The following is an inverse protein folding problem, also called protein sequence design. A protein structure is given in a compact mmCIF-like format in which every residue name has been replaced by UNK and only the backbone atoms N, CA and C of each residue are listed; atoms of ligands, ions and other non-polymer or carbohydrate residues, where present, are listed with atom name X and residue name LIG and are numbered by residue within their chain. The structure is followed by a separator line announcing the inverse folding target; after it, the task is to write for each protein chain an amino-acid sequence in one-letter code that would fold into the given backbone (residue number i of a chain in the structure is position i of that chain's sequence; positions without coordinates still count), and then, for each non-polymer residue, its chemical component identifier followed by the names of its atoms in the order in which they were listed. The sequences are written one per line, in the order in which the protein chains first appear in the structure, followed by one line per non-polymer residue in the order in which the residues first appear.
data_IF_120599604264
#
_entry.id   IF_120599604264
#
_cell.length_a   1.000
_cell.length_b   1.000
_cell.length_c   1.000
_cell.angle_alpha   90.00
_cell.angle_beta   90.00
_cell.angle_gamma   90.00
#
_symmetry.space_group_name_H-M   'P 1'
#
loop_
_entity.id
_entity.type
_entity.pdbx_description
1 polymer ?
#
# COMPACT_ATOMS: atom_id res chain seq x y z
N UNK A 1 -14.03 -65.04 -27.56
CA UNK A 1 -12.92 -65.75 -28.29
C UNK A 1 -11.94 -65.22 -27.35
N UNK A 2 -11.38 -66.54 -26.26
CA UNK A 2 -9.87 -66.66 -25.78
C UNK A 2 -8.85 -66.54 -26.43
N UNK A 3 -7.50 -66.43 -25.92
CA UNK A 3 -6.19 -66.98 -26.36
C UNK A 3 -4.98 -65.71 -26.21
N UNK A 4 -3.98 -65.71 -25.90
CA UNK A 4 -3.18 -66.77 -24.82
C UNK A 4 -2.24 -66.21 -24.31
N UNK A 5 -1.68 -66.62 -22.86
CA UNK A 5 -0.85 -66.87 -22.20
C UNK A 5 0.29 -67.06 -22.90
N UNK A 6 1.65 -66.32 -22.10
CA UNK A 6 2.35 -66.33 -20.54
C UNK A 6 3.86 -65.87 -20.60
N UNK A 7 4.33 -65.72 -19.69
CA UNK A 7 4.67 -65.97 -18.41
C UNK A 7 5.51 -65.04 -17.98
N UNK A 8 5.87 -65.20 -16.25
CA UNK A 8 6.97 -65.55 -14.91
C UNK A 8 7.72 -64.06 -14.68
N UNK A 9 7.94 -63.55 -13.45
CA UNK A 9 8.51 -64.32 -12.36
C UNK A 9 8.36 -63.35 -11.58
N UNK A 10 8.22 -63.70 -10.14
CA UNK A 10 7.91 -63.59 -8.53
C UNK A 10 8.82 -62.77 -8.46
N UNK A 11 9.20 -61.42 -7.14
CA UNK A 11 9.90 -61.86 -6.50
C UNK A 11 8.48 -60.99 -4.91
N UNK A 12 8.82 -61.50 -4.01
CA UNK A 12 8.25 -61.34 -2.32
C UNK A 12 8.97 -60.27 -1.86
N UNK A 13 8.32 -59.47 -1.20
CA UNK A 13 9.18 -58.49 0.06
C UNK A 13 8.11 -58.27 1.04
N UNK A 14 7.96 -58.85 2.10
CA UNK A 14 7.45 -58.82 3.07
C UNK A 14 8.13 -57.07 3.46
N UNK A 15 7.70 -56.29 4.16
CA UNK A 15 8.09 -55.45 4.83
C UNK A 15 7.00 -54.64 6.25
N UNK A 16 7.31 -55.25 7.39
CA UNK A 16 7.17 -55.06 8.55
C UNK A 16 6.55 -54.01 9.05
N UNK A 17 5.20 -54.59 9.82
CA UNK A 17 5.06 -53.84 10.69
C UNK A 17 5.47 -52.92 11.64
N UNK A 18 5.99 -51.67 11.59
CA UNK A 18 6.43 -50.79 13.02
C UNK A 18 5.38 -49.79 13.18
N UNK A 19 4.31 -49.69 13.80
CA UNK A 19 3.46 -49.04 14.75
C UNK A 19 5.22 -48.08 15.33
N UNK A 20 4.84 -46.56 14.62
CA UNK A 20 5.49 -45.64 14.97
C UNK A 20 4.47 -44.60 15.05
N UNK A 21 3.65 -44.31 16.01
CA UNK A 21 2.70 -43.01 16.86
C UNK A 21 3.31 -41.78 16.10
N UNK A 22 3.04 -40.64 15.11
CA UNK A 22 3.80 -39.45 14.93
C UNK A 22 3.17 -38.71 16.51
N UNK A 23 4.76 -38.07 17.13
CA UNK A 23 4.92 -37.21 18.02
C UNK A 23 3.79 -35.78 17.38
N UNK A 24 2.65 -35.66 18.42
CA UNK A 24 2.19 -34.67 18.72
C UNK A 24 3.03 -33.03 18.17
N UNK A 25 2.68 -32.93 16.74
CA UNK A 25 3.37 -31.31 16.62
C UNK A 25 2.82 -30.32 17.61
N UNK A 26 3.11 -29.74 18.29
CA UNK A 26 3.21 -28.65 19.36
C UNK A 26 3.26 -27.70 18.65
N UNK A 27 2.08 -26.87 18.56
CA UNK A 27 1.83 -25.66 18.27
C UNK A 27 3.10 -24.59 18.55
N UNK A 28 3.77 -24.42 17.73
CA UNK A 28 5.04 -23.16 17.76
C UNK A 28 4.40 -21.89 17.42
N UNK A 29 3.23 -21.41 18.33
CA UNK A 29 2.51 -19.94 19.12
C UNK A 29 4.44 -18.94 18.43
N UNK A 30 4.11 -17.91 17.57
CA UNK A 30 4.74 -16.83 17.06
C UNK A 30 5.06 -16.08 18.28
N UNK A 31 5.79 -16.30 19.38
CA UNK A 31 6.45 -15.80 20.47
C UNK A 31 6.65 -13.92 19.85
N UNK A 32 6.04 -12.90 20.01
CA UNK A 32 6.33 -11.95 19.34
C UNK A 32 7.48 -11.59 20.12
N UNK A 33 8.61 -11.01 20.20
CA UNK A 33 8.86 -10.34 20.56
C UNK A 33 8.34 -9.05 20.84
N UNK A 34 8.50 -8.85 22.94
CA UNK A 34 8.12 -7.52 23.12
C UNK A 34 9.56 -6.77 22.82
N UNK A 35 9.15 -6.04 22.15
CA UNK A 35 9.46 -4.44 22.43
C UNK A 35 9.88 -3.92 23.30
N UNK A 36 10.85 -3.90 24.27
CA UNK A 36 10.80 -2.85 25.34
C UNK A 36 10.86 -1.57 24.99
N UNK A 37 9.87 -0.57 24.78
CA UNK A 37 9.94 0.76 24.34
C UNK A 37 11.07 1.30 25.24
N UNK A 38 11.87 1.68 24.92
CA UNK A 38 13.46 1.90 25.71
C UNK A 38 12.99 3.76 25.62
N UNK A 39 12.79 4.16 26.48
CA UNK A 39 11.97 5.62 27.12
C UNK A 39 13.55 5.80 27.22
N UNK A 40 14.60 6.99 26.60
CA UNK A 40 15.59 7.87 27.32
C UNK A 40 15.36 9.14 27.51
N UNK A 41 15.05 9.33 28.77
CA UNK A 41 14.76 10.43 29.27
C UNK A 41 15.54 11.09 29.79
N UNK A 42 16.78 11.97 28.90
CA UNK A 42 17.77 12.89 29.20
C UNK A 42 17.46 14.01 29.82
N UNK A 43 17.44 14.13 31.15
CA UNK A 43 17.07 15.38 31.91
C UNK A 43 18.38 16.92 31.71
N UNK A 44 17.52 17.50 31.05
CA UNK A 44 18.81 19.03 31.02
C UNK A 44 18.28 19.97 31.86
N UNK A 45 19.32 20.00 32.89
CA UNK A 45 19.70 20.19 34.12
C UNK A 45 20.26 21.67 33.94
N UNK A 46 19.23 22.66 33.99
CA UNK A 46 19.98 24.28 33.97
C UNK A 46 19.40 24.55 35.48
N UNK A 47 20.49 24.79 36.43
CA UNK A 47 19.57 25.59 37.72
C UNK A 47 18.88 26.84 37.85
N UNK A 48 17.74 27.46 38.26
CA UNK A 48 16.61 28.25 38.59
C UNK A 48 15.96 28.15 37.27
N UNK A 49 15.67 27.12 36.45
CA UNK A 49 14.32 27.28 35.72
C UNK A 49 13.89 25.73 35.63
N UNK A 50 12.42 26.45 35.83
CA UNK A 50 11.23 25.17 35.36
C UNK A 50 11.73 24.55 34.20
N UNK A 51 11.78 23.25 34.51
CA UNK A 51 11.99 22.03 33.53
C UNK A 51 10.58 22.55 32.79
N UNK A 52 10.77 22.78 31.63
CA UNK A 52 9.19 22.70 30.77
C UNK A 52 9.37 21.59 29.92
N UNK A 53 9.32 20.00 30.46
CA UNK A 53 9.01 18.90 29.18
C UNK A 53 8.43 19.27 28.52
N UNK A 54 8.63 20.10 27.65
CA UNK A 54 8.12 19.90 26.21
C UNK A 54 8.00 18.34 25.48
N UNK A 55 6.95 17.65 25.58
CA UNK A 55 6.90 16.49 24.24
C UNK A 55 7.13 16.54 22.90
N UNK A 56 8.44 16.48 22.69
CA UNK A 56 9.16 16.13 21.45
C UNK A 56 8.38 14.84 20.97
N UNK A 57 7.27 15.47 20.41
CA UNK A 57 6.64 14.54 19.22
C UNK A 57 7.93 13.70 18.47
N UNK A 58 8.36 12.50 19.02
CA UNK A 58 9.24 11.65 17.95
C UNK A 58 8.37 12.38 16.58
N UNK A 59 8.90 13.22 15.66
CA UNK A 59 8.18 13.02 14.16
C UNK A 59 7.69 11.58 14.01
N UNK A 60 6.13 11.23 13.81
CA UNK A 60 6.00 10.23 13.53
C UNK A 60 6.35 10.07 12.49
N UNK A 61 7.32 9.10 11.86
CA UNK A 61 8.01 8.46 10.68
C UNK A 61 7.38 9.16 9.70
N UNK A 62 7.56 9.88 8.79
CA UNK A 62 6.10 10.98 7.70
C UNK A 62 5.67 9.84 6.71
N UNK A 63 4.11 9.41 7.43
CA UNK A 63 3.49 8.41 6.63
C UNK A 63 3.29 8.48 5.56
N UNK A 64 3.87 8.13 5.04
CA UNK A 64 3.75 8.07 3.14
C UNK A 64 2.77 7.52 2.61
N UNK A 65 2.06 8.33 2.04
CA UNK A 65 0.28 8.27 1.88
C UNK A 65 0.08 7.87 0.37
N UNK A 66 -0.07 6.74 0.28
CA UNK A 66 -0.13 5.77 -1.50
C UNK A 66 -1.54 7.02 -1.95
N UNK A 67 -1.37 7.41 -3.17
CA UNK A 67 -2.17 8.03 -3.82
C UNK A 67 -2.53 7.37 -5.25
N UNK A 68 -3.91 7.13 -5.18
CA UNK A 68 -4.10 5.65 -6.18
C UNK A 68 -5.07 6.53 -7.37
N UNK A 69 -4.45 6.40 -8.53
CA UNK A 69 -5.30 7.25 -9.68
C UNK A 69 -5.51 6.36 -10.37
N UNK A 70 -7.52 6.58 -10.63
CA UNK A 70 -8.25 4.99 -10.86
C UNK A 70 -9.19 5.82 -12.56
N UNK A 71 -9.17 5.31 -13.22
CA UNK A 71 -10.02 5.81 -14.64
C UNK A 71 -11.34 5.16 -14.39
N UNK A 72 -12.43 6.04 -14.12
CA UNK A 72 -13.89 5.61 -14.59
C UNK A 72 -14.31 5.20 -15.63
N UNK A 73 -14.70 4.20 -16.36
CA UNK A 73 -15.61 3.88 -17.73
C UNK A 73 -14.37 3.37 -18.75
N UNK A 74 -14.44 4.65 -20.06
CA UNK A 74 -13.31 3.94 -20.80
C UNK A 74 -12.65 5.50 -21.11
N UNK A 75 -12.07 6.27 -20.09
CA UNK A 75 -11.51 7.15 -20.13
C UNK A 75 -10.21 7.06 -19.90
N UNK A 76 -9.48 7.88 -20.63
CA UNK A 76 -7.61 7.79 -20.57
C UNK A 76 -7.23 9.28 -20.40
N UNK A 77 -6.63 9.36 -19.32
CA UNK A 77 -6.29 10.50 -18.84
C UNK A 77 -4.97 11.14 -18.56
N UNK A 78 -3.82 11.80 -18.43
CA UNK A 78 -2.68 12.87 -18.75
C UNK A 78 -2.76 13.26 -17.59
N UNK A 79 -1.81 12.39 -16.37
CA UNK A 79 -1.55 13.02 -14.89
C UNK A 79 -0.73 13.55 -14.35
N UNK A 80 -0.96 15.13 -13.97
CA UNK A 80 0.40 15.72 -13.53
C UNK A 80 0.53 16.38 -11.47
N UNK A 81 1.30 16.03 -11.67
CA UNK A 81 1.70 16.39 -10.45
C UNK A 81 2.52 17.29 -10.26
N UNK A 82 2.26 19.12 -9.45
CA UNK A 82 3.06 19.58 -9.69
C UNK A 82 3.94 20.06 -11.00
N UNK A 83 3.09 20.31 -12.27
CA UNK A 83 3.24 20.67 -13.46
C UNK A 83 4.41 18.86 -13.66
N UNK A 84 4.93 18.29 -12.78
CA UNK A 84 5.27 17.43 -13.45
C UNK A 84 4.83 15.63 -13.86
N UNK A 85 4.76 15.26 -15.47
CA UNK A 85 4.25 14.48 -15.95
C UNK A 85 4.39 12.79 -14.62
N UNK A 86 3.40 12.18 -14.19
CA UNK A 86 3.21 11.31 -13.66
C UNK A 86 3.16 9.74 -14.90
N UNK A 87 1.78 10.04 -14.97
CA UNK A 87 1.06 9.43 -16.00
C UNK A 87 0.72 9.63 -17.05
N UNK A 88 1.09 9.23 -18.64
CA UNK A 88 0.36 9.62 -19.63
C UNK A 88 -0.60 8.35 -20.69
N UNK A 89 -1.89 9.02 -21.05
CA UNK A 89 -2.83 8.62 -22.01
C UNK A 89 -2.82 7.39 -22.22
N UNK A 90 -1.59 7.28 -23.32
CA UNK A 90 -1.32 6.33 -24.21
C UNK A 90 -0.38 5.36 -23.82
N UNK A 91 -0.54 5.01 -22.59
CA UNK A 91 -0.05 3.58 -21.33
C UNK A 91 -1.99 2.95 -21.32
N UNK A 92 -1.46 1.73 -21.15
CA UNK A 92 -2.57 0.73 -21.19
C UNK A 92 -2.80 0.34 -19.68
N UNK A 93 -2.03 0.82 -18.98
CA UNK A 93 -2.80 0.38 -17.39
C UNK A 93 -3.90 1.97 -16.86
N UNK A 94 -5.04 0.96 -16.53
CA UNK A 94 -6.05 1.92 -16.40
C UNK A 94 -5.54 3.22 -14.67
N UNK A 95 -4.91 2.00 -13.51
CA UNK A 95 -4.96 2.00 -12.58
C UNK A 95 -3.39 2.73 -12.37
N UNK A 96 -2.83 4.29 -11.68
CA UNK A 96 -1.69 4.26 -11.53
C UNK A 96 -1.34 4.88 -9.32
N UNK A 97 -0.19 4.07 -9.23
CA UNK A 97 -0.15 4.17 -7.66
C UNK A 97 1.57 5.39 -7.88
N UNK A 98 1.20 6.13 -6.85
CA UNK A 98 2.15 6.70 -6.50
C UNK A 98 2.19 7.53 -4.63
N UNK A 99 3.76 7.10 -4.12
CA UNK A 99 3.54 7.30 -2.99
C UNK A 99 4.25 8.60 -2.57
N UNK A 100 3.59 9.57 -1.70
CA UNK A 100 3.45 11.02 -1.78
C UNK A 100 4.26 11.44 -0.08
N UNK A 101 5.00 11.98 0.21
CA UNK A 101 5.24 12.54 1.55
C UNK A 101 3.56 13.52 1.98
N UNK A 102 3.40 13.85 3.44
CA UNK A 102 2.41 14.12 3.66
C UNK A 102 2.75 15.92 3.08
N UNK A 103 1.27 16.39 2.47
CA UNK A 103 2.10 17.68 1.77
C UNK A 103 1.11 18.06 0.48
N UNK A 104 0.53 19.33 0.43
CA UNK A 104 -0.18 19.60 -0.43
C UNK A 104 0.11 19.70 -1.97
N UNK A 105 -0.16 18.93 -3.02
CA UNK A 105 0.42 18.60 -4.37
C UNK A 105 -0.85 19.42 -5.59
N UNK A 106 -0.38 20.17 -6.36
CA UNK A 106 -1.34 20.88 -7.32
C UNK A 106 -1.18 19.88 -8.39
N UNK A 107 -2.55 19.13 -8.38
CA UNK A 107 -2.78 18.03 -9.35
C UNK A 107 -3.53 18.56 -10.86
N UNK A 108 -3.18 18.16 -11.65
CA UNK A 108 -3.75 18.39 -13.36
C UNK A 108 -4.36 17.22 -13.80
N UNK A 109 -5.34 16.83 -13.92
CA UNK A 109 -5.44 15.80 -14.75
C UNK A 109 -6.44 16.31 -16.72
N UNK A 110 -5.37 15.90 -17.59
CA UNK A 110 -5.94 16.24 -18.55
C UNK A 110 -6.39 15.11 -19.24
N UNK A 111 -7.08 14.89 -20.75
CA UNK A 111 -7.33 14.24 -21.53
C UNK A 111 -5.79 13.40 -22.55
N UNK A 112 -5.68 13.24 -23.43
CA UNK A 112 -4.58 13.41 -24.60
C UNK A 112 -3.76 14.37 -24.83
N UNK A 113 -4.65 15.60 -24.87
CA UNK A 113 -3.92 16.82 -24.77
C UNK A 113 -3.75 17.87 -23.95
N UNK A 114 -2.66 18.41 -23.06
CA UNK A 114 -2.93 19.25 -21.91
C UNK A 114 -4.34 20.67 -22.42
N UNK A 115 -4.65 20.82 -23.53
CA UNK A 115 -5.62 21.34 -24.07
C UNK A 115 -7.16 21.07 -23.54
N UNK A 116 -7.07 20.08 -23.40
CA UNK A 116 -7.97 19.09 -22.56
C UNK A 116 -8.18 18.90 -21.22
N UNK A 117 -8.12 19.56 -20.23
CA UNK A 117 -8.15 19.96 -18.89
C UNK A 117 -9.60 18.73 -18.50
N UNK A 118 -9.85 18.20 -17.60
CA UNK A 118 -10.96 17.26 -16.60
C UNK A 118 -10.72 18.14 -15.56
N UNK A 119 -9.89 18.15 -14.48
CA UNK A 119 -9.97 18.91 -13.96
C UNK A 119 -8.45 18.84 -13.21
N UNK A 120 -8.57 20.05 -12.35
CA UNK A 120 -7.51 20.77 -11.64
C UNK A 120 -7.76 21.32 -10.23
N UNK A 121 -6.31 21.18 -9.49
CA UNK A 121 -6.66 21.62 -8.05
C UNK A 121 -5.36 21.51 -7.01
N UNK A 122 -5.61 21.48 -5.76
CA UNK A 122 -4.51 21.15 -4.83
C UNK A 122 -5.00 19.76 -4.24
N UNK A 123 -4.07 18.76 -4.00
CA UNK A 123 -4.29 17.27 -3.63
C UNK A 123 -3.59 17.28 -2.31
N UNK A 124 -4.61 17.99 -1.02
CA UNK A 124 -3.69 17.56 0.30
C UNK A 124 -3.48 16.04 0.49
N UNK A 125 -2.22 15.93 1.00
CA UNK A 125 -2.52 14.51 1.36
C UNK A 125 -1.74 14.05 3.12
N UNK A 126 -1.83 13.15 3.75
CA UNK A 126 -1.57 12.97 4.82
C UNK A 126 -1.86 13.93 5.77
N UNK A 127 -2.85 14.63 5.61
CA UNK A 127 -3.54 15.96 7.07
C UNK A 127 -4.35 14.46 8.13
N UNK A 128 -4.94 13.76 7.17
CA UNK A 128 -5.64 12.33 8.28
C UNK A 128 -4.72 11.37 8.53
N UNK A 129 -5.61 10.50 9.28
CA UNK A 129 -4.97 9.35 9.50
C UNK A 129 -4.97 8.24 8.11
N UNK A 130 -5.49 8.71 7.38
CA UNK A 130 -5.85 8.06 6.06
C UNK A 130 -4.39 8.05 4.83
N UNK A 131 -3.77 6.68 5.19
CA UNK A 131 -2.87 6.33 4.67
C UNK A 131 -2.96 5.98 3.00
N UNK A 132 -4.22 5.91 2.52
CA UNK A 132 -4.79 5.58 1.21
C UNK A 132 -5.34 6.56 0.77
N UNK A 133 -5.39 7.56 -0.03
CA UNK A 133 -5.99 8.47 -1.57
C UNK A 133 -6.54 8.09 -2.73
N UNK A 134 -7.69 7.87 -2.91
CA UNK A 134 -8.53 6.81 -4.28
C UNK A 134 -8.79 8.48 -4.96
N UNK A 135 -8.11 8.98 -6.10
CA UNK A 135 -8.40 9.76 -6.81
C UNK A 135 -8.85 8.99 -7.96
N UNK A 136 -10.39 9.18 -8.12
CA UNK A 136 -11.23 8.65 -9.48
C UNK A 136 -11.80 9.80 -10.02
N UNK A 137 -11.33 9.57 -11.81
CA UNK A 137 -11.49 10.82 -12.77
C UNK A 137 -12.25 9.96 -13.76
N UNK A 138 -13.00 10.89 -14.55
CA UNK A 138 -13.40 10.61 -15.87
C UNK A 138 -13.74 12.55 -16.85
N UNK A 139 -14.25 11.96 -17.71
CA UNK A 139 -13.86 13.32 -18.95
C UNK A 139 -15.34 13.86 -18.47
N UNK A 140 -16.25 13.37 -18.04
CA UNK A 140 -17.72 13.49 -18.17
C UNK A 140 -18.14 13.62 -16.18
N UNK A 141 -17.32 13.06 -15.48
CA UNK A 141 -17.57 13.00 -13.70
C UNK A 141 -16.30 13.74 -13.49
N UNK A 142 -15.42 14.55 -14.05
CA UNK A 142 -14.40 15.21 -13.33
C UNK A 142 -14.09 14.66 -12.10
N UNK A 143 -13.57 15.29 -11.62
CA UNK A 143 -12.20 14.42 -9.84
C UNK A 143 -13.41 14.14 -8.92
N UNK A 144 -13.03 12.79 -8.83
CA UNK A 144 -13.39 12.54 -6.98
C UNK A 144 -12.11 12.27 -6.31
N UNK A 145 -12.40 12.77 -5.51
CA UNK A 145 -11.31 12.05 -4.10
C UNK A 145 -11.92 11.17 -3.12
N UNK A 146 -11.40 9.95 -2.73
CA UNK A 146 -12.05 9.53 -1.32
C UNK A 146 -10.49 9.01 -0.66
N UNK A 147 -10.83 8.88 0.30
CA UNK A 147 -9.93 8.30 1.64
C UNK A 147 -10.26 9.77 2.78
N UNK A 148 -9.66 10.81 2.56
CA UNK A 148 -9.89 11.96 3.36
C UNK A 148 -10.50 12.87 1.92
N UNK A 149 -12.12 13.24 3.02
CA UNK A 149 -13.08 13.95 2.50
C UNK A 149 -12.34 15.71 2.31
N UNK A 150 -11.49 15.78 2.77
CA UNK A 150 -10.82 17.42 2.68
C UNK A 150 -9.22 17.70 1.89
N UNK A 151 -9.26 16.05 1.33
CA UNK A 151 -7.61 16.13 0.28
C UNK A 151 -8.04 16.99 -1.12
N UNK A 152 -9.02 17.49 -1.43
CA UNK A 152 -9.60 17.82 -2.36
C UNK A 152 -10.18 19.43 -2.78
N UNK A 153 -8.93 20.04 -3.22
CA UNK A 153 -9.24 21.91 -3.05
C UNK A 153 -9.29 21.72 -5.06
N UNK A 154 -10.78 21.84 -5.93
CA UNK A 154 -10.58 22.36 -6.90
C UNK A 154 -10.25 23.73 -7.21
N UNK A 155 -9.88 24.06 -8.81
CA UNK A 155 -9.55 25.01 -8.80
C UNK A 155 -10.94 26.12 -9.45
#
# INVERSE_FOLDING_TARGET
VRSRLLPVFAISTTLLTTGATLPTETANNPTIPQVADVTINVPVVIPHYPVIVVPRREREEAREVTVQFTAQGNDWATIYLNNRLLFRASNTRRNYTVTLEPGAYYLEITGVSRFEVWGSGYLDVGRDDSNIVVVRYSKNGGIQVAGDPYAWIPD
#
